data_IF_317559328476
#
_entry.id   IF_317559328476
#
_cell.length_a   1.000
_cell.length_b   1.000
_cell.length_c   1.000
_cell.angle_alpha   90.00
_cell.angle_beta   90.00
_cell.angle_gamma   90.00
#
_symmetry.space_group_name_H-M   'P 1'
#
loop_
_entity.id
_entity.type
_entity.pdbx_description
1 polymer ?
#
# COMPACT_ATOMS: atom_id res chain seq x y z
N UNK A 1 -17.37 -8.56 -0.60
CA UNK A 1 -16.09 -7.94 -0.67
C UNK A 1 -15.23 -7.77 -2.20
N UNK A 2 -15.38 -6.95 -2.94
CA UNK A 2 -14.54 -6.90 -4.11
C UNK A 2 -12.83 -6.85 -3.86
N UNK A 3 -12.36 -7.02 -4.62
CA UNK A 3 -10.78 -7.01 -4.77
C UNK A 3 -10.12 -5.28 -4.56
N UNK A 4 -10.91 -4.55 -4.77
CA UNK A 4 -10.93 -3.05 -4.63
C UNK A 4 -10.94 -2.60 -2.60
N UNK A 5 -11.95 -3.30 -2.21
CA UNK A 5 -12.39 -3.44 -1.29
C UNK A 5 -11.48 -3.85 0.43
N UNK A 6 -10.35 -4.79 -0.30
CA UNK A 6 -9.51 -5.55 0.73
C UNK A 6 -8.24 -4.23 -0.01
N UNK A 7 -8.29 -3.80 -1.26
CA UNK A 7 -6.70 -2.97 -1.15
C UNK A 7 -7.13 -1.61 -0.56
N UNK A 8 -8.42 -0.73 -0.44
CA UNK A 8 -8.69 -0.01 0.10
C UNK A 8 -8.20 -0.21 1.71
N UNK A 9 -9.24 -1.28 2.38
CA UNK A 9 -8.59 -1.99 3.81
C UNK A 9 -6.80 -1.91 4.07
N UNK A 10 -6.18 -2.47 2.87
CA UNK A 10 -5.12 -2.67 2.84
C UNK A 10 -4.48 -1.08 3.48
N UNK A 11 -4.69 -0.43 2.15
CA UNK A 11 -4.45 1.41 2.50
C UNK A 11 -4.19 1.93 3.78
N UNK A 12 -5.88 2.17 4.62
CA UNK A 12 -5.75 2.41 5.97
C UNK A 12 -5.10 1.59 7.21
N UNK A 13 -4.84 0.04 6.72
CA UNK A 13 -3.89 -0.57 7.65
C UNK A 13 -2.50 0.03 7.54
N UNK A 14 -2.13 -0.32 6.59
CA UNK A 14 -0.82 0.30 6.62
C UNK A 14 -0.31 1.92 6.54
N UNK A 15 -1.58 2.95 6.68
CA UNK A 15 -1.34 4.18 7.45
C UNK A 15 -1.31 4.27 8.51
N UNK A 16 -2.27 3.82 9.26
CA UNK A 16 -2.27 3.23 10.63
C UNK A 16 -0.91 2.47 11.51
N UNK A 17 0.19 1.54 10.42
CA UNK A 17 1.04 0.48 11.01
C UNK A 17 2.08 2.13 10.38
N UNK A 18 2.15 3.12 9.70
CA UNK A 18 3.27 4.25 9.51
C UNK A 18 3.07 4.79 10.66
N UNK A 19 1.52 5.49 10.75
CA UNK A 19 1.40 6.12 11.68
C UNK A 19 2.01 5.52 13.50
N UNK A 20 1.79 4.37 13.95
CA UNK A 20 2.09 4.03 15.12
C UNK A 20 3.68 3.37 15.34
N UNK A 21 4.06 3.47 13.70
CA UNK A 21 5.79 3.15 14.08
C UNK A 21 5.94 1.73 13.55
N UNK A 22 5.17 0.69 13.29
CA UNK A 22 5.49 -0.59 12.94
C UNK A 22 5.92 -0.69 11.46
N UNK A 23 6.02 -0.29 10.81
CA UNK A 23 6.69 0.02 9.78
C UNK A 23 7.74 1.59 9.74
N UNK A 24 8.66 1.16 9.34
CA UNK A 24 9.93 1.39 9.00
C UNK A 24 10.22 2.32 7.56
N UNK A 25 9.90 3.91 8.40
CA UNK A 25 9.83 4.33 6.82
C UNK A 25 11.41 4.99 6.31
N UNK A 26 12.68 4.11 6.99
CA UNK A 26 13.94 4.09 6.29
C UNK A 26 14.27 2.86 5.97
N UNK A 27 13.16 1.96 5.84
CA UNK A 27 13.35 0.09 5.62
C UNK A 27 14.14 0.11 4.16
N UNK A 28 15.36 0.13 4.68
CA UNK A 28 16.44 -0.76 3.84
C UNK A 28 16.24 -1.66 2.70
N UNK A 29 16.35 -1.09 1.41
CA UNK A 29 16.38 -2.26 0.29
C UNK A 29 15.20 -1.44 -0.87
N UNK A 30 14.54 -0.40 -0.71
CA UNK A 30 13.92 0.60 -1.68
C UNK A 30 14.56 1.25 -1.90
N UNK A 31 14.69 1.97 -3.32
CA UNK A 31 15.30 2.94 -3.53
C UNK A 31 14.05 4.02 -4.36
N UNK A 32 12.77 3.93 -3.81
CA UNK A 32 11.67 4.61 -4.13
C UNK A 32 10.57 4.53 -3.50
N UNK A 33 10.36 5.19 -2.04
CA UNK A 33 9.22 5.68 -1.50
C UNK A 33 7.97 4.90 -1.84
N UNK A 34 7.52 5.23 -3.13
CA UNK A 34 6.36 4.52 -3.88
C UNK A 34 6.83 2.88 -3.99
N UNK A 35 7.61 2.60 -4.30
CA UNK A 35 7.34 1.00 -4.14
C UNK A 35 7.50 0.36 -3.06
N UNK A 36 8.18 1.16 -2.16
CA UNK A 36 8.13 0.85 -0.72
C UNK A 36 6.50 0.63 -0.57
N UNK A 37 5.93 1.86 -0.37
CA UNK A 37 4.50 2.17 -0.30
C UNK A 37 3.39 0.45 -0.91
N UNK A 38 3.92 0.29 -2.19
CA UNK A 38 3.07 -0.31 -3.17
C UNK A 38 3.20 -1.86 -2.74
N UNK A 39 5.07 -2.08 -1.95
CA UNK A 39 5.38 -3.39 -1.50
C UNK A 39 4.56 -3.79 -0.01
N UNK A 40 4.34 -2.53 0.70
CA UNK A 40 3.80 -2.49 2.19
C UNK A 40 1.90 -3.18 2.02
N UNK A 41 1.18 -2.07 1.06
CA UNK A 41 0.09 -2.39 0.88
C UNK A 41 -0.07 -3.74 -0.05
N UNK A 42 0.94 -4.76 -0.65
CA UNK A 42 0.46 -5.59 -1.47
C UNK A 42 0.69 -6.76 -0.15
N UNK A 43 1.96 -6.58 0.54
CA UNK A 43 2.05 -7.50 1.95
C UNK A 43 0.63 -7.87 2.61
N UNK A 44 0.07 -5.94 3.19
CA UNK A 44 -1.14 -6.11 4.58
C UNK A 44 -2.26 -7.15 3.00
N UNK A 45 -2.43 -6.83 1.49
CA UNK A 45 -2.96 -7.17 1.25
C UNK A 45 -2.96 -8.88 0.94
N UNK A 46 -1.83 -9.67 1.13
CA UNK A 46 -1.87 -10.83 1.38
C UNK A 46 -2.35 -12.02 2.44
N UNK A 47 -2.76 -10.53 3.97
CA UNK A 47 -2.47 -10.95 5.01
C UNK A 47 -4.20 -11.18 5.00
N UNK A 48 -4.92 -10.18 4.26
CA UNK A 48 -6.22 -9.67 4.48
C UNK A 48 -7.47 -10.66 3.27
N UNK A 49 -6.56 -10.84 2.08
CA UNK A 49 -7.49 -10.87 1.38
C UNK A 49 -8.01 -12.45 1.12
N UNK A 50 -8.95 -12.90 0.76
CA UNK A 50 -9.67 -14.46 1.31
C UNK A 50 -9.10 -15.39 0.03
N UNK A 51 -8.80 -15.00 -1.11
CA UNK A 51 -7.88 -15.70 -2.66
C UNK A 51 -6.25 -15.44 -2.73
N UNK A 52 -6.06 -15.73 -2.03
CA UNK A 52 -4.42 -15.68 -1.62
C UNK A 52 -3.76 -16.15 -3.32
N UNK A 53 -4.05 -16.44 -3.79
CA UNK A 53 -3.10 -17.09 -5.53
C UNK A 53 -3.45 -15.96 -6.27
N UNK A 54 -4.92 -15.29 -5.79
CA UNK A 54 -5.20 -14.19 -6.85
C UNK A 54 -4.18 -12.80 -6.38
N UNK A 55 -3.66 -12.14 -5.04
CA UNK A 55 -2.78 -11.23 -4.65
C UNK A 55 -1.41 -12.03 -5.14
N UNK A 56 -0.97 -13.13 -4.88
CA UNK A 56 0.21 -13.80 -5.07
C UNK A 56 0.68 -13.17 -6.62
N UNK A 57 -0.32 -13.32 -7.68
CA UNK A 57 -0.50 -13.06 -9.39
C UNK A 57 -0.26 -11.56 -9.42
N UNK A 58 -0.98 -10.55 -8.48
CA UNK A 58 -0.83 -9.50 -8.52
C UNK A 58 0.19 -9.05 -8.97
N UNK A 59 1.30 -7.89 -9.30
CA UNK A 59 2.43 -7.09 -9.36
C UNK A 59 2.11 -5.88 -8.70
N UNK A 60 3.06 -4.80 -8.56
CA UNK A 60 3.10 -3.44 -7.62
C UNK A 60 1.84 -2.81 -9.11
N UNK A 61 2.51 -3.08 -10.34
CA UNK A 61 2.11 -2.28 -11.04
C UNK A 61 0.34 -2.52 -11.65
N UNK A 62 0.14 -3.70 -11.41
CA UNK A 62 -1.52 -3.89 -11.56
C UNK A 62 -2.37 -3.12 -9.85
N UNK A 63 -1.73 -3.19 -9.22
CA UNK A 63 -1.91 -2.87 -7.51
C UNK A 63 -2.13 -1.12 -8.05
N UNK A 64 -1.23 -0.61 -8.38
CA UNK A 64 -0.94 0.48 -8.43
C UNK A 64 -2.02 1.01 -9.68
N UNK A 65 -2.48 0.48 -10.61
CA UNK A 65 -3.12 0.47 -11.81
C UNK A 65 -4.53 0.41 -11.08
N UNK A 66 -5.10 -0.77 -9.81
CA UNK A 66 -5.78 -0.81 -9.37
C UNK A 66 -6.38 0.33 -8.19
N UNK A 67 -5.53 1.02 -7.13
CA UNK A 67 -5.16 2.11 -6.66
C UNK A 67 -5.43 3.45 -7.58
N UNK A 68 -5.30 3.64 -8.58
CA UNK A 68 -5.17 4.92 -9.40
C UNK A 68 -7.33 5.20 -9.57
N UNK A 69 -7.09 3.26 -10.49
CA UNK A 69 -8.49 3.65 -10.81
C UNK A 69 -10.29 3.86 -9.84
N UNK A 70 -9.30 3.94 -9.07
CA UNK A 70 -10.70 4.66 -7.90
C UNK A 70 -9.47 6.16 -7.15
N UNK A 71 -10.79 6.99 -7.23
CA UNK A 71 -10.43 8.67 -7.00
C UNK A 71 -9.94 8.80 -5.39
N UNK A 72 -10.94 8.08 -4.48
CA UNK A 72 -10.72 7.91 -3.14
C UNK A 72 -9.79 7.01 -3.08
N UNK A 73 -9.13 6.21 -2.91
CA UNK A 73 -8.35 5.43 -2.82
C UNK A 73 -6.93 6.28 -3.37
N UNK A 74 -6.83 6.56 -4.55
CA UNK A 74 -5.91 7.44 -4.81
C UNK A 74 -5.57 8.42 -4.37
N UNK A 75 -6.37 8.97 -3.74
CA UNK A 75 -6.23 10.16 -2.42
C UNK A 75 -5.80 10.02 -1.58
N UNK A 76 -6.43 8.95 -0.90
CA UNK A 76 -5.87 8.37 0.38
C UNK A 76 -4.00 7.43 0.29
N UNK A 77 -4.10 7.26 -1.17
CA UNK A 77 -2.62 6.34 -1.33
C UNK A 77 -1.58 7.92 -0.98
N UNK A 78 -1.62 8.70 -2.26
CA UNK A 78 -1.16 10.25 -2.61
C UNK A 78 -0.75 11.03 -1.14
N UNK A 79 -1.63 10.76 0.21
CA UNK A 79 -1.86 11.85 1.18
C UNK A 79 -0.65 10.34 2.32
N UNK A 80 -1.15 9.26 2.33
CA UNK A 80 0.19 8.35 2.68
C UNK A 80 1.39 8.64 2.20
N UNK A 81 1.65 8.35 0.43
CA UNK A 81 2.71 8.80 -0.14
C UNK A 81 3.34 10.22 0.44
N UNK A 82 3.29 11.09 0.47
CA UNK A 82 3.60 12.44 0.72
C UNK A 82 3.92 12.21 2.29
N UNK A 83 3.38 11.52 3.24
CA UNK A 83 3.70 11.72 4.65
C UNK A 83 5.14 10.61 5.10
N UNK A 84 5.63 9.71 4.13
CA UNK A 84 6.35 8.84 3.76
C UNK A 84 7.71 9.80 2.82
N UNK A 85 7.57 10.22 2.19
CA UNK A 85 8.41 11.56 1.68
C UNK A 85 8.93 12.20 2.50
N UNK A 86 7.95 13.37 3.27
CA UNK A 86 8.21 14.32 3.83
C UNK A 86 9.11 13.50 5.10
N UNK A 87 8.73 12.79 5.42
CA UNK A 87 9.85 11.94 6.65
C UNK A 87 11.22 12.03 6.54
N UNK A 88 11.71 12.20 5.55
CA UNK A 88 13.27 12.02 4.77
C UNK A 88 13.92 13.67 4.99
N UNK A 89 12.86 14.64 5.36
CA UNK A 89 13.96 15.89 5.56
C UNK A 89 13.79 16.09 7.33
#
# INVERSE_FOLDING_TARGET
MELKDFVKTAIKNVSRKVADGSLDRNEQGYADPEEMLLDWIWIELKEEAPDKDAVIRLDLDDLYEIIESYADMYEDYQILLESIRTAED
#
